data_IF_657490028389
#
_entry.id   IF_657490028389
#
_cell.length_a   1.000
_cell.length_b   1.000
_cell.length_c   1.000
_cell.angle_alpha   90.00
_cell.angle_beta   90.00
_cell.angle_gamma   90.00
#
_symmetry.space_group_name_H-M   'P 1'
#
loop_
_entity.id
_entity.type
_entity.pdbx_description
1 polymer ?
#
# COMPACT_ATOMS: atom_id res chain seq x y z
N UNK A 1 3.92 -31.29 -14.30
CA UNK A 1 4.85 -30.08 -14.78
C UNK A 1 6.50 -30.30 -14.27
N UNK A 2 7.20 -30.40 -15.16
CA UNK A 2 8.29 -30.65 -14.78
C UNK A 2 9.73 -29.92 -14.83
N UNK A 3 10.83 -29.53 -14.01
CA UNK A 3 11.26 -28.27 -13.54
C UNK A 3 11.91 -27.79 -14.68
N UNK A 4 11.88 -28.20 -16.16
CA UNK A 4 12.48 -27.71 -17.15
C UNK A 4 11.36 -27.21 -18.41
N UNK A 5 10.41 -27.23 -17.69
CA UNK A 5 9.66 -26.81 -18.31
C UNK A 5 8.87 -25.19 -18.17
N UNK A 6 9.47 -25.15 -16.79
CA UNK A 6 9.15 -23.73 -15.97
C UNK A 6 9.73 -22.92 -16.48
N UNK A 7 8.58 -21.89 -17.70
CA UNK A 7 9.38 -21.06 -18.33
C UNK A 7 9.14 -19.77 -17.63
N UNK A 8 10.33 -18.80 -17.30
CA UNK A 8 10.48 -17.29 -17.18
C UNK A 8 9.36 -16.75 -17.64
N UNK A 9 8.01 -16.33 -16.71
CA UNK A 9 7.50 -15.16 -17.33
C UNK A 9 7.97 -13.63 -17.15
N UNK A 10 8.52 -13.66 -19.02
CA UNK A 10 8.68 -12.33 -19.28
C UNK A 10 9.40 -11.34 -18.51
N UNK A 11 10.19 -11.93 -17.37
CA UNK A 11 10.90 -10.80 -16.53
C UNK A 11 12.13 -10.01 -18.20
N UNK A 12 11.50 -9.30 -18.21
CA UNK A 12 13.05 -8.43 -19.45
C UNK A 12 14.01 -8.43 -18.11
N UNK A 13 15.13 -8.89 -17.71
CA UNK A 13 16.34 -8.30 -17.33
C UNK A 13 16.72 -7.30 -17.98
N UNK A 14 16.50 -5.82 -17.55
CA UNK A 14 16.86 -4.72 -17.77
C UNK A 14 18.17 -4.63 -17.68
N UNK A 15 18.82 -4.40 -18.82
CA UNK A 15 20.72 -4.56 -18.81
C UNK A 15 21.20 -3.45 -17.58
N UNK A 16 21.99 -3.45 -17.21
CA UNK A 16 22.48 -3.02 -16.41
C UNK A 16 23.03 -1.70 -16.99
N UNK A 17 22.55 -0.62 -16.91
CA UNK A 17 23.14 0.57 -17.32
C UNK A 17 24.52 0.97 -17.08
N UNK A 18 25.49 0.93 -17.76
CA UNK A 18 26.84 1.43 -17.43
C UNK A 18 27.51 2.48 -17.81
N UNK A 19 27.67 3.53 -16.70
CA UNK A 19 28.03 5.11 -16.84
C UNK A 19 29.16 5.30 -17.61
N UNK A 20 29.31 6.19 -18.07
CA UNK A 20 30.91 6.81 -18.45
C UNK A 20 31.45 5.35 -19.29
N UNK A 21 30.86 4.91 -20.61
CA UNK A 21 31.08 4.35 -21.51
C UNK A 21 30.77 4.93 -22.76
N UNK A 22 31.42 5.95 -23.01
CA UNK A 22 31.49 6.64 -24.69
C UNK A 22 30.04 7.57 -24.95
N UNK A 23 30.07 8.58 -26.02
CA UNK A 23 29.16 9.30 -26.15
C UNK A 23 27.91 9.06 -26.47
N UNK A 24 27.78 7.99 -27.56
CA UNK A 24 27.06 7.02 -28.35
C UNK A 24 25.42 6.64 -26.80
N UNK A 25 26.29 6.32 -25.56
CA UNK A 25 25.87 5.66 -24.54
C UNK A 25 25.05 6.87 -24.16
N UNK A 26 24.65 7.82 -24.38
CA UNK A 26 23.75 8.96 -23.16
C UNK A 26 24.54 9.33 -22.18
N UNK A 27 25.14 8.79 -21.74
CA UNK A 27 26.10 8.66 -20.43
C UNK A 27 27.44 8.63 -20.34
N UNK A 28 27.87 9.26 -21.27
CA UNK A 28 29.63 9.50 -21.65
C UNK A 28 30.55 9.95 -20.62
N UNK A 29 31.09 10.90 -21.28
CA UNK A 29 32.10 11.61 -20.33
C UNK A 29 31.97 12.40 -18.71
N UNK A 30 30.30 12.68 -18.42
CA UNK A 30 30.16 13.16 -17.14
C UNK A 30 29.54 11.94 -16.54
N UNK A 31 29.25 11.31 -17.16
CA UNK A 31 28.62 10.22 -16.47
C UNK A 31 26.84 10.01 -15.72
N UNK A 32 26.26 11.27 -16.67
CA UNK A 32 25.20 12.04 -15.99
C UNK A 32 25.16 13.23 -14.95
N UNK A 33 26.07 13.05 -14.24
CA UNK A 33 26.85 13.78 -13.21
C UNK A 33 26.79 15.77 -13.24
N UNK A 34 26.91 15.66 -14.38
CA UNK A 34 26.88 17.21 -14.94
C UNK A 34 28.50 17.64 -15.01
N UNK A 35 28.52 19.35 -15.54
CA UNK A 35 29.93 19.32 -15.73
C UNK A 35 30.91 19.49 -14.83
N UNK A 36 30.32 20.43 -13.48
CA UNK A 36 31.21 21.68 -12.19
C UNK A 36 29.81 21.14 -11.27
N UNK A 37 30.20 22.13 -10.19
CA UNK A 37 29.21 21.80 -8.94
C UNK A 37 29.29 20.51 -8.00
N UNK A 38 28.91 20.76 -6.67
CA UNK A 38 29.33 20.13 -5.70
C UNK A 38 28.73 18.67 -6.08
N UNK A 39 27.21 18.58 -6.47
CA UNK A 39 26.21 17.40 -6.81
C UNK A 39 27.78 16.45 -7.81
N UNK A 40 28.82 17.29 -8.79
CA UNK A 40 29.41 16.00 -9.56
C UNK A 40 30.66 15.71 -8.82
N UNK A 41 30.71 16.03 -7.61
CA UNK A 41 31.59 15.34 -6.72
C UNK A 41 31.34 14.01 -6.06
N UNK A 42 32.40 13.16 -5.84
CA UNK A 42 31.90 11.99 -5.07
C UNK A 42 32.10 12.66 -3.20
N UNK A 43 31.35 12.01 -2.22
CA UNK A 43 31.49 11.84 -1.22
C UNK A 43 30.52 13.43 -0.72
N UNK A 44 29.97 14.00 -1.73
CA UNK A 44 29.44 15.01 -0.80
C UNK A 44 27.67 14.55 -0.65
N UNK A 45 27.60 15.50 0.47
CA UNK A 45 26.11 14.96 0.82
C UNK A 45 25.38 16.56 0.54
N UNK A 46 24.43 16.77 -0.25
CA UNK A 46 23.57 18.18 -0.47
C UNK A 46 21.98 18.46 0.58
N UNK A 47 22.01 16.99 0.17
CA UNK A 47 20.16 16.46 1.10
C UNK A 47 20.20 17.36 2.88
N UNK A 48 19.52 18.08 2.47
CA UNK A 48 19.46 19.04 3.78
C UNK A 48 20.68 20.10 4.50
N UNK A 49 21.05 19.76 3.46
CA UNK A 49 22.38 20.93 4.17
C UNK A 49 22.12 22.67 3.63
N UNK A 50 21.92 23.43 4.44
CA UNK A 50 21.31 24.78 4.30
C UNK A 50 22.23 26.00 4.35
N UNK A 51 23.59 25.78 4.30
CA UNK A 51 24.61 26.58 4.28
C UNK A 51 25.61 26.95 5.20
N UNK A 52 25.42 25.90 6.29
CA UNK A 52 25.84 25.75 7.95
C UNK A 52 24.55 26.24 8.65
N UNK A 53 23.53 26.98 8.21
CA UNK A 53 22.73 26.92 9.28
C UNK A 53 22.25 25.56 9.90
N UNK A 54 21.57 25.88 10.60
CA UNK A 54 20.97 24.26 11.26
C UNK A 54 19.87 24.00 10.64
N UNK A 55 19.62 22.84 9.77
CA UNK A 55 18.94 22.01 8.76
C UNK A 55 17.24 22.10 9.64
N UNK A 56 16.35 22.42 8.66
CA UNK A 56 15.27 22.48 9.18
C UNK A 56 14.61 21.52 10.35
N UNK A 57 14.66 19.57 10.05
CA UNK A 57 14.76 19.09 10.86
C UNK A 57 15.08 18.99 11.79
N UNK A 58 16.35 19.59 12.28
CA UNK A 58 16.82 19.97 13.24
C UNK A 58 16.31 21.00 14.38
N UNK A 59 15.92 22.41 13.75
CA UNK A 59 14.90 23.29 13.90
C UNK A 59 13.66 23.25 14.49
N UNK A 60 13.05 22.06 14.14
CA UNK A 60 11.99 22.07 14.38
C UNK A 60 11.59 20.88 15.60
N UNK A 61 10.67 21.25 16.22
CA UNK A 61 10.35 20.36 17.57
C UNK A 61 10.37 19.09 17.41
N UNK A 62 10.79 17.98 18.56
CA UNK A 62 10.26 16.95 18.09
C UNK A 62 9.08 16.23 18.59
N UNK A 63 8.27 15.60 18.28
CA UNK A 63 6.92 15.16 18.47
C UNK A 63 6.37 13.92 18.29
N UNK A 64 5.63 13.19 18.81
CA UNK A 64 4.84 12.41 19.05
C UNK A 64 5.55 10.98 18.98
N UNK A 65 5.04 9.92 19.67
CA UNK A 65 5.82 8.94 19.59
C UNK A 65 5.70 7.48 18.84
N UNK A 66 6.54 6.54 18.84
CA UNK A 66 6.18 4.61 17.92
C UNK A 66 5.24 4.24 18.78
N UNK A 67 3.90 3.68 18.99
CA UNK A 67 3.18 2.86 20.08
C UNK A 67 3.40 1.78 19.30
N UNK A 68 4.56 1.00 20.54
CA UNK A 68 4.75 -0.33 20.02
C UNK A 68 3.10 -1.47 20.19
N UNK A 69 1.76 -1.05 21.01
CA UNK A 69 0.73 -1.90 21.10
C UNK A 69 -0.08 -1.79 19.70
N UNK A 70 0.01 -1.11 18.83
CA UNK A 70 -0.06 -0.66 17.75
C UNK A 70 -1.18 -1.75 17.13
N UNK A 71 -2.17 -1.82 17.11
CA UNK A 71 -3.41 -3.02 16.68
C UNK A 71 -3.48 -2.87 14.59
N UNK A 72 -2.85 -3.25 14.01
CA UNK A 72 -2.94 -2.89 12.56
C UNK A 72 -3.77 -3.12 12.12
N UNK A 73 -4.79 -2.42 11.41
CA UNK A 73 -5.89 -2.48 10.57
C UNK A 73 -5.51 -2.16 9.10
N UNK A 74 -6.17 -2.99 8.05
CA UNK A 74 -6.41 -3.37 7.15
C UNK A 74 -8.02 -2.69 7.10
N UNK A 75 -7.98 -1.29 5.82
CA UNK A 75 -9.09 -0.74 5.61
C UNK A 75 -10.23 -1.13 4.59
N UNK A 76 -11.06 -1.34 4.03
CA UNK A 76 -12.05 -2.16 3.56
C UNK A 76 -13.27 -0.77 3.73
N UNK A 77 -13.77 -0.61 1.99
CA UNK A 77 -14.56 0.28 1.82
C UNK A 77 -16.04 -0.13 1.47
N UNK A 78 -17.01 0.10 1.03
CA UNK A 78 -17.85 -0.43 0.23
C UNK A 78 -17.65 -0.71 -1.33
N UNK A 79 -16.95 0.28 -2.45
CA UNK A 79 -16.53 0.48 -3.35
C UNK A 79 -15.54 -1.07 -3.52
N UNK A 80 -14.49 -0.74 -2.99
CA UNK A 80 -13.73 -2.37 -2.50
C UNK A 80 -14.68 -3.67 -2.55
N UNK A 81 -15.13 -3.86 -1.59
CA UNK A 81 -16.47 -4.50 -1.10
C UNK A 81 -17.17 -5.10 -2.30
N UNK A 82 -17.99 -3.78 -2.89
CA UNK A 82 -18.87 -4.32 -3.89
C UNK A 82 -17.76 -5.00 -5.61
N UNK A 83 -16.50 -4.38 -5.50
CA UNK A 83 -15.74 -4.98 -6.53
C UNK A 83 -15.28 -6.72 -6.23
N UNK A 84 -15.36 -6.79 -4.87
CA UNK A 84 -15.06 -8.12 -4.47
C UNK A 84 -15.81 -9.09 -4.67
N UNK A 85 -17.02 -8.46 -4.72
CA UNK A 85 -17.90 -9.20 -4.45
C UNK A 85 -18.15 -9.94 -6.22
N UNK A 86 -18.06 -8.43 -7.42
CA UNK A 86 -18.37 -8.92 -8.83
C UNK A 86 -17.11 -9.77 -9.09
N UNK A 87 -15.88 -9.39 -8.66
CA UNK A 87 -14.86 -10.63 -9.10
C UNK A 87 -14.30 -11.98 -8.55
N UNK A 88 -15.22 -12.21 -7.14
CA UNK A 88 -15.18 -13.47 -6.81
C UNK A 88 -16.25 -14.49 -6.90
N UNK A 89 -17.31 -13.73 -7.00
CA UNK A 89 -18.24 -13.92 -7.20
C UNK A 89 -19.26 -14.89 -5.55
N UNK A 90 -18.93 -13.76 -4.85
CA UNK A 90 -18.76 -14.00 -3.32
C UNK A 90 -20.63 -13.73 -3.28
N UNK A 91 -21.59 -14.74 -2.56
CA UNK A 91 -22.60 -14.66 -2.02
C UNK A 91 -23.00 -12.71 -1.09
N UNK A 92 -23.38 -12.23 -2.04
CA UNK A 92 -23.52 -10.78 -1.24
C UNK A 92 -24.11 -10.83 0.08
N UNK A 93 -24.79 -11.90 0.79
CA UNK A 93 -25.61 -12.20 1.54
C UNK A 93 -25.15 -12.23 2.96
N UNK A 94 -24.13 -12.98 2.76
CA UNK A 94 -23.12 -13.59 4.02
C UNK A 94 -21.71 -12.88 3.28
N UNK A 95 -21.20 -12.15 4.36
CA UNK A 95 -19.27 -12.15 3.95
C UNK A 95 -19.02 -12.31 5.49
N UNK A 96 -17.93 -12.64 5.36
CA UNK A 96 -16.94 -13.20 6.83
C UNK A 96 -15.42 -12.63 6.34
N UNK A 97 -14.93 -11.81 7.40
CA UNK A 97 -13.80 -11.70 7.78
C UNK A 97 -12.66 -13.03 7.05
N UNK A 98 -13.12 -14.04 7.64
CA UNK A 98 -12.29 -15.15 7.40
C UNK A 98 -12.50 -15.78 5.91
N UNK A 99 -13.38 -15.64 5.42
CA UNK A 99 -13.31 -15.97 3.71
C UNK A 99 -12.63 -15.00 2.91
N UNK A 100 -12.04 -13.73 3.32
CA UNK A 100 -11.79 -12.60 2.56
C UNK A 100 -9.84 -12.94 2.79
N UNK A 101 -9.50 -13.38 3.82
CA UNK A 101 -8.13 -14.30 4.13
C UNK A 101 -7.52 -15.17 3.54
N UNK A 102 -9.25 -16.38 3.54
CA UNK A 102 -8.87 -17.34 2.92
C UNK A 102 -8.58 -17.67 1.42
N UNK A 103 -9.13 -16.84 0.85
CA UNK A 103 -8.99 -16.13 -0.76
C UNK A 103 -8.24 -15.07 -0.79
N UNK A 104 -7.04 -14.96 0.03
CA UNK A 104 -6.18 -14.32 -0.06
C UNK A 104 -6.28 -12.91 -0.80
N UNK A 105 -8.16 -12.47 -0.52
CA UNK A 105 -8.15 -11.11 -1.13
C UNK A 105 -7.26 -10.01 0.00
N UNK A 106 -7.25 -9.98 1.09
CA UNK A 106 -6.35 -9.32 2.24
C UNK A 106 -5.65 -10.41 2.95
N UNK A 107 -3.98 -9.59 3.23
CA UNK A 107 -3.10 -10.59 4.09
C UNK A 107 -3.15 -10.67 5.23
N UNK A 108 -3.64 -11.50 6.06
CA UNK A 108 -3.64 -11.87 7.52
C UNK A 108 -2.88 -10.84 8.00
N UNK A 109 -1.40 -11.35 7.90
CA UNK A 109 -0.23 -10.48 8.71
C UNK A 109 -0.09 -8.94 8.57
N UNK A 110 -1.14 -8.60 7.75
CA UNK A 110 -1.16 -6.86 7.60
C UNK A 110 -2.50 -6.40 8.78
N UNK A 111 -2.88 -7.09 9.46
CA UNK A 111 -3.46 -6.53 10.84
C UNK A 111 -5.27 -7.67 10.21
N UNK A 112 -6.33 -6.97 11.58
CA UNK A 112 -7.74 -7.05 11.11
C UNK A 112 -8.33 -6.33 10.07
N UNK A 113 -9.30 -6.68 9.35
CA UNK A 113 -9.96 -5.56 8.56
C UNK A 113 -11.08 -4.37 9.62
N UNK A 114 -11.39 -3.42 8.45
CA UNK A 114 -11.87 -2.68 9.09
C UNK A 114 -12.78 -1.79 8.16
N UNK A 115 -14.04 -1.49 9.07
CA UNK A 115 -14.95 -1.51 7.44
C UNK A 115 -14.82 0.00 7.28
N UNK A 116 -14.70 0.74 6.52
CA UNK A 116 -15.32 2.37 6.47
C UNK A 116 -16.26 2.70 5.51
N UNK A 117 -16.64 4.33 5.64
CA UNK A 117 -18.08 4.51 4.22
C UNK A 117 -17.18 5.37 3.41
N UNK A 118 -17.21 4.76 2.65
CA UNK A 118 -16.79 5.16 1.47
C UNK A 118 -17.27 4.39 0.01
N UNK A 119 -17.61 5.22 -0.67
CA UNK A 119 -18.74 4.44 -1.79
C UNK A 119 -20.09 4.20 -1.31
N UNK A 120 -20.95 3.66 -2.56
CA UNK A 120 -22.22 2.92 -2.18
C UNK A 120 -22.46 1.63 -2.04
N UNK A 121 -23.36 1.34 -1.33
CA UNK A 121 -23.80 0.15 -0.99
C UNK A 121 -25.46 0.00 -1.56
N UNK A 122 -25.89 -0.74 -2.65
CA UNK A 122 -27.18 -0.59 -3.38
C UNK A 122 -27.98 -2.15 -3.00
N UNK A 123 -27.31 -2.94 -2.55
CA UNK A 123 -27.62 -4.72 -1.95
C UNK A 123 -27.38 -4.53 0.03
N UNK A 124 -28.54 -5.56 0.33
CA UNK A 124 -28.76 -5.76 1.25
C UNK A 124 -27.56 -6.50 1.95
N UNK A 125 -26.67 -6.52 2.53
CA UNK A 125 -25.35 -7.38 2.80
C UNK A 125 -25.04 -7.71 4.26
N UNK A 126 -25.20 -8.84 4.82
CA UNK A 126 -24.57 -9.25 6.24
C UNK A 126 -23.12 -9.39 6.23
N UNK A 127 -22.23 -8.44 7.24
CA UNK A 127 -21.03 -8.91 6.88
C UNK A 127 -20.39 -8.77 8.84
N UNK A 128 -20.05 -9.83 8.76
CA UNK A 128 -18.72 -10.15 9.87
C UNK A 128 -17.68 -9.46 9.76
N UNK A 129 -16.97 -8.82 10.80
CA UNK A 129 -15.91 -8.12 10.50
C UNK A 129 -15.29 -7.34 11.35
N UNK A 130 -14.10 -7.97 11.86
CA UNK A 130 -12.94 -6.87 13.33
C UNK A 130 -13.75 -5.94 13.82
N UNK A 131 -13.73 -4.81 12.72
CA UNK A 131 -14.09 -3.09 13.07
C UNK A 131 -14.70 -2.68 11.67
N UNK A 132 -15.69 -1.85 12.50
CA UNK A 132 -16.58 -0.94 11.61
C UNK A 132 -16.27 0.66 12.24
N UNK A 133 -16.83 1.66 11.04
CA UNK A 133 -16.63 3.04 11.67
C UNK A 133 -18.57 3.16 12.10
N UNK A 134 -18.66 3.73 12.53
CA UNK A 134 -20.18 3.85 13.30
C UNK A 134 -21.30 4.59 12.21
N UNK A 135 -20.61 5.48 11.12
CA UNK A 135 -21.17 5.60 9.81
C UNK A 135 -21.63 5.04 8.83
N UNK A 136 -20.25 3.79 8.60
CA UNK A 136 -20.38 2.46 7.95
C UNK A 136 -21.26 1.61 8.51
N UNK A 137 -21.68 1.15 9.85
CA UNK A 137 -22.79 0.79 10.33
C UNK A 137 -24.52 1.27 9.78
N UNK A 138 -24.42 2.06 10.15
CA UNK A 138 -25.57 3.33 9.74
C UNK A 138 -25.84 2.99 8.51
N UNK A 139 -25.50 2.91 7.29
CA UNK A 139 -25.63 2.75 5.78
C UNK A 139 -25.59 1.31 5.25
N UNK A 140 -24.58 0.32 6.21
CA UNK A 140 -25.37 -1.21 6.19
C UNK A 140 -26.84 -1.17 6.57
N UNK A 141 -27.12 -1.46 7.96
CA UNK A 141 -28.54 -1.35 8.14
C UNK A 141 -29.69 -0.49 7.69
N UNK A 142 -29.14 1.10 7.05
CA UNK A 142 -29.98 1.57 5.94
C UNK A 142 -30.56 0.99 4.86
N UNK A 143 -29.52 -0.02 4.52
CA UNK A 143 -29.54 -0.87 3.29
C UNK A 143 -30.15 -1.76 3.60
N UNK A 144 -30.94 -2.54 4.37
CA UNK A 144 -31.21 -3.62 5.10
C UNK A 144 -30.35 -4.63 5.51
N UNK A 145 -29.10 -3.99 5.20
CA UNK A 145 -28.33 -5.19 5.76
C UNK A 145 -27.77 -5.19 7.46
N UNK A 146 -26.63 -5.99 8.10
CA UNK A 146 -26.32 -6.37 9.04
C UNK A 146 -24.93 -6.03 9.05
N UNK A 147 -24.23 -5.57 9.96
CA UNK A 147 -22.80 -5.86 10.75
C UNK A 147 -22.58 -6.39 11.97
N UNK A 148 -22.29 -7.79 11.86
CA UNK A 148 -21.87 -8.40 13.19
C UNK A 148 -19.80 -7.97 13.52
N UNK A 149 -19.51 -7.04 14.68
CA UNK A 149 -18.47 -7.00 14.84
C UNK A 149 -18.01 -8.71 15.83
N UNK A 150 -16.82 -9.23 15.17
CA UNK A 150 -16.28 -10.02 16.00
C UNK A 150 -15.51 -9.84 17.13
N UNK A 151 -16.01 -10.20 18.40
CA UNK A 151 -15.60 -10.14 19.51
C UNK A 151 -13.95 -10.34 19.77
N UNK A 152 -13.24 -9.67 20.43
CA UNK A 152 -12.08 -9.28 20.36
C UNK A 152 -11.16 -10.33 21.26
#
# INVERSE_FOLDING_TARGET
>A
MKINELKSTNISKKKQKRLGRGAGSGLGKTAGRGVKGQKSRSGVSINGFEGGQMPIYRRLPKRGFKNPFKIKTQQINFQILNNIIQKYNLNAEKINEKDLFEKKIFKKNKGKLKLLNVGKIDKAITIEISFASKKAIEIVEQAGGKVNLLEK
#
